data_IF_443063995900
#
_entry.id   IF_443063995900
#
_cell.length_a   1.000
_cell.length_b   1.000
_cell.length_c   1.000
_cell.angle_alpha   90.00
_cell.angle_beta   90.00
_cell.angle_gamma   90.00
#
_symmetry.space_group_name_H-M   'P 1'
#
loop_
_entity.id
_entity.type
_entity.pdbx_description
1 polymer ?
#
# COMPACT_ATOMS: atom_id res chain seq x y z
N UNK A 1 0.72 -41.48 0.65
CA UNK A 1 -0.45 -41.20 1.76
C UNK A 1 0.86 -39.96 3.40
N UNK A 2 1.58 -40.66 3.59
CA UNK A 2 2.09 -39.84 4.82
C UNK A 2 2.79 -38.58 4.42
N UNK A 3 3.05 -37.78 2.72
CA UNK A 3 3.60 -36.78 2.36
C UNK A 3 2.24 -35.82 2.25
N UNK A 4 0.91 -35.99 2.06
CA UNK A 4 -0.20 -35.35 1.78
C UNK A 4 -0.75 -35.01 3.07
N UNK A 5 -0.21 -35.60 3.82
CA UNK A 5 -1.00 -35.07 5.41
C UNK A 5 -0.03 -34.37 6.18
N UNK A 6 1.42 -34.24 5.68
CA UNK A 6 2.41 -32.99 5.88
C UNK A 6 2.23 -31.89 5.43
N UNK A 7 1.70 -32.03 3.82
CA UNK A 7 1.34 -30.54 2.95
C UNK A 7 0.29 -30.33 3.82
N UNK A 8 -0.69 -31.07 4.08
CA UNK A 8 -1.88 -30.23 4.66
C UNK A 8 -1.50 -29.76 6.30
N UNK A 9 -0.73 -30.35 7.09
CA UNK A 9 -0.63 -29.97 7.70
C UNK A 9 0.76 -28.56 7.83
N UNK A 10 1.03 -28.60 7.23
CA UNK A 10 2.36 -27.18 6.60
C UNK A 10 0.93 -26.37 6.17
N UNK A 11 0.53 -26.37 5.33
CA UNK A 11 -0.61 -25.54 5.18
C UNK A 11 -1.63 -25.19 6.08
N UNK A 12 -1.98 -25.60 7.23
CA UNK A 12 -2.72 -25.54 8.51
C UNK A 12 -1.75 -24.38 9.27
N UNK A 13 -0.65 -25.01 9.48
CA UNK A 13 0.12 -24.35 9.95
C UNK A 13 0.55 -22.80 9.65
N UNK A 14 1.05 -22.58 8.21
CA UNK A 14 1.65 -21.67 7.45
C UNK A 14 1.10 -20.54 7.38
N UNK A 15 0.87 -19.71 8.74
CA UNK A 15 0.65 -18.05 8.50
C UNK A 15 0.87 -17.79 6.82
N UNK A 16 -0.18 -17.91 6.74
CA UNK A 16 -0.83 -16.67 5.10
C UNK A 16 -0.50 -15.62 4.97
N UNK A 17 0.62 -15.05 4.98
CA UNK A 17 0.90 -13.65 4.88
C UNK A 17 0.32 -13.08 3.85
N UNK A 18 -0.65 -12.26 3.59
CA UNK A 18 -1.70 -11.47 2.60
C UNK A 18 -1.52 -11.88 1.44
N UNK A 19 -2.15 -12.59 0.71
CA UNK A 19 -2.13 -12.00 -0.83
C UNK A 19 -3.93 -11.43 -0.99
N UNK A 20 -3.68 -10.50 -2.21
CA UNK A 20 -4.37 -9.85 -1.88
C UNK A 20 -5.82 -10.06 -2.43
N UNK A 21 -6.39 -11.09 -3.00
CA UNK A 21 -7.49 -12.30 -3.11
C UNK A 21 -7.80 -12.78 -1.11
N UNK A 22 -8.87 -12.27 -0.60
CA UNK A 22 -10.05 -12.88 -0.17
C UNK A 22 -9.47 -13.80 1.31
N UNK A 23 -8.74 -14.21 1.37
CA UNK A 23 -8.58 -15.34 2.53
C UNK A 23 -8.20 -14.22 3.84
N UNK A 24 -9.47 -15.02 4.47
CA UNK A 24 -9.66 -14.45 6.41
C UNK A 24 -8.47 -14.50 6.96
N UNK A 25 -7.98 -13.23 7.09
CA UNK A 25 -6.86 -13.32 8.16
C UNK A 25 -7.26 -13.84 9.66
N UNK A 26 -6.65 -15.34 9.76
CA UNK A 26 -6.30 -15.37 11.02
C UNK A 26 -5.60 -14.62 12.04
N UNK A 27 -6.97 -14.69 12.68
CA UNK A 27 -6.48 -13.72 14.11
C UNK A 27 -5.53 -14.73 14.64
N UNK A 28 -4.20 -13.49 15.48
CA UNK A 28 -3.31 -14.04 15.78
C UNK A 28 -3.91 -15.01 17.15
N UNK A 29 -5.35 -14.78 18.05
CA UNK A 29 -5.67 -15.70 18.56
C UNK A 29 -5.62 -16.99 18.68
N UNK A 30 -6.55 -16.44 17.46
CA UNK A 30 -6.79 -18.59 16.57
C UNK A 30 -5.21 -19.13 15.86
N UNK A 31 -4.18 -18.42 15.58
CA UNK A 31 -3.17 -19.71 15.63
C UNK A 31 -2.73 -19.85 16.56
N UNK A 32 -2.18 -19.00 17.39
CA UNK A 32 -1.89 -19.04 19.10
C UNK A 32 -2.50 -20.49 19.73
N UNK A 33 -3.87 -20.40 19.80
CA UNK A 33 -4.73 -21.71 20.00
C UNK A 33 -4.55 -22.72 19.34
N UNK A 34 -4.52 -22.77 18.16
CA UNK A 34 -4.08 -23.92 16.91
C UNK A 34 -2.74 -24.72 17.80
N UNK A 35 -1.89 -23.95 17.61
CA UNK A 35 -0.09 -24.39 17.84
C UNK A 35 -0.26 -24.68 19.30
N UNK A 36 -1.10 -24.08 20.18
CA UNK A 36 -1.12 -24.14 21.48
C UNK A 36 -1.50 -25.80 21.82
N UNK A 37 -2.57 -26.11 20.96
CA UNK A 37 -3.40 -27.46 21.24
C UNK A 37 -2.75 -28.67 20.73
N UNK A 38 -1.72 -28.33 19.54
CA UNK A 38 -1.14 -29.02 18.63
C UNK A 38 0.31 -29.44 19.69
N UNK A 39 0.95 -28.16 20.11
CA UNK A 39 2.04 -28.81 20.94
C UNK A 39 1.78 -29.71 22.44
N UNK A 40 0.65 -29.29 23.04
CA UNK A 40 -0.34 -29.96 24.49
C UNK A 40 -0.22 -31.35 23.95
N UNK A 41 -0.78 -31.45 22.63
CA UNK A 41 -1.30 -33.01 22.26
C UNK A 41 0.51 -34.03 22.14
N UNK A 42 1.39 -33.33 21.73
CA UNK A 42 2.51 -33.66 21.26
C UNK A 42 3.20 -34.18 22.57
N UNK A 43 3.12 -33.07 23.55
CA UNK A 43 3.62 -33.64 24.81
C UNK A 43 3.01 -34.63 25.56
N UNK A 44 1.37 -34.87 25.72
CA UNK A 44 0.79 -35.94 26.16
C UNK A 44 1.47 -36.93 25.88
N UNK A 45 1.60 -37.18 24.24
CA UNK A 45 1.49 -38.22 23.51
C UNK A 45 2.97 -38.45 23.66
N UNK A 46 4.34 -37.84 24.19
CA UNK A 46 5.78 -38.08 24.52
C UNK A 46 5.55 -38.65 26.01
N UNK A 47 5.11 -37.98 26.61
CA UNK A 47 4.98 -38.14 28.16
C UNK A 47 4.51 -39.45 28.33
N UNK A 48 2.96 -40.46 27.94
CA UNK A 48 2.26 -40.88 28.09
C UNK A 48 3.12 -42.21 27.40
N UNK A 49 3.80 -42.13 25.91
CA UNK A 49 4.32 -43.32 25.88
C UNK A 49 6.02 -43.21 26.77
N UNK A 50 6.25 -42.35 27.54
CA UNK A 50 7.53 -42.70 27.62
C UNK A 50 7.06 -43.54 29.33
N UNK A 51 6.14 -43.30 29.82
CA UNK A 51 5.61 -44.08 30.99
C UNK A 51 5.48 -45.52 30.43
N UNK A 52 4.26 -45.54 29.58
CA UNK A 52 4.14 -46.77 29.51
C UNK A 52 5.62 -47.83 28.92
N UNK A 53 6.65 -47.39 28.25
CA UNK A 53 7.86 -47.97 28.23
C UNK A 53 8.39 -48.18 29.40
N UNK A 54 8.66 -47.19 30.44
CA UNK A 54 9.37 -47.60 31.66
C UNK A 54 8.74 -48.36 32.77
N UNK A 55 6.76 -48.55 32.54
CA UNK A 55 6.70 -49.81 33.06
C UNK A 55 6.83 -51.36 32.44
N UNK A 56 7.14 -51.43 31.05
CA UNK A 56 7.55 -52.53 30.48
C UNK A 56 8.78 -52.77 31.24
N UNK A 57 9.72 -52.00 31.95
CA UNK A 57 10.98 -52.65 32.87
C UNK A 57 10.68 -52.73 34.27
N UNK A 58 9.25 -52.52 34.63
CA UNK A 58 8.71 -52.57 36.39
C UNK A 58 9.56 -51.83 37.00
N UNK A 59 9.70 -50.55 36.59
CA UNK A 59 10.18 -49.28 37.00
C UNK A 59 9.05 -48.06 37.30
N UNK A 60 7.22 -48.73 36.61
CA UNK A 60 6.24 -48.17 37.19
C UNK A 60 5.00 -48.65 38.05
N UNK A 61 5.17 -48.88 39.22
CA UNK A 61 3.87 -49.89 40.06
C UNK A 61 2.72 -49.27 39.58
N UNK A 62 2.10 -47.88 39.40
CA UNK A 62 0.58 -47.83 39.01
C UNK A 62 0.78 -46.61 37.70
N UNK A 63 0.35 -47.63 36.54
CA UNK A 63 0.62 -46.90 35.31
C UNK A 63 -0.35 -46.15 35.34
N UNK A 64 -1.61 -46.19 35.80
CA UNK A 64 -2.79 -45.46 35.53
C UNK A 64 -2.59 -44.37 36.19
N UNK A 65 -2.27 -43.87 37.58
CA UNK A 65 -2.16 -42.97 38.50
C UNK A 65 -1.27 -41.83 37.72
N UNK A 66 -0.10 -42.70 37.24
CA UNK A 66 0.90 -41.82 36.51
C UNK A 66 0.75 -41.39 35.24
N UNK A 67 -0.08 -42.19 34.14
CA UNK A 67 -0.27 -41.20 33.28
C UNK A 67 -1.61 -40.15 33.36
N UNK A 68 -2.59 -40.41 33.59
CA UNK A 68 -3.47 -39.42 34.73
C UNK A 68 -3.02 -38.02 35.03
N UNK A 69 -1.62 -38.25 36.16
CA UNK A 69 -0.88 -36.95 36.23
C UNK A 69 -0.35 -36.19 35.56
N UNK A 70 0.39 -36.76 34.16
CA UNK A 70 1.08 -36.46 33.09
C UNK A 70 0.17 -35.56 32.12
N UNK A 71 -0.95 -36.77 31.84
CA UNK A 71 -2.03 -35.66 31.25
C UNK A 71 -2.18 -34.35 31.44
N UNK A 72 -2.82 -34.32 32.70
CA UNK A 72 -3.08 -33.00 33.87
C UNK A 72 -2.38 -32.15 34.36
N UNK A 73 -1.39 -32.80 34.40
CA UNK A 73 -0.73 -31.46 34.76
C UNK A 73 0.64 -31.27 34.00
N UNK A 74 1.02 -32.19 32.96
CA UNK A 74 1.77 -31.22 31.92
C UNK A 74 1.34 -30.92 30.33
N UNK A 75 0.05 -31.17 30.59
CA UNK A 75 -0.63 -30.88 29.70
C UNK A 75 -1.16 -29.58 29.57
N UNK A 76 -1.44 -29.30 30.82
CA UNK A 76 -1.82 -27.76 31.39
C UNK A 76 -0.53 -26.94 31.41
N UNK A 77 0.25 -27.01 31.67
CA UNK A 77 1.62 -26.39 31.88
C UNK A 77 1.84 -26.21 30.22
N UNK A 78 1.97 -27.33 29.58
CA UNK A 78 2.39 -27.26 28.19
C UNK A 78 1.53 -26.32 27.52
N UNK A 79 0.21 -26.35 27.73
CA UNK A 79 -0.24 -25.96 26.77
C UNK A 79 -0.45 -24.55 27.42
N UNK A 80 -0.23 -23.77 28.30
CA UNK A 80 -0.42 -22.47 28.96
C UNK A 80 0.94 -21.72 28.54
N UNK A 81 1.74 -22.28 28.89
CA UNK A 81 3.53 -22.14 28.06
C UNK A 81 3.28 -21.53 26.82
N UNK A 82 3.03 -22.41 25.93
CA UNK A 82 3.21 -22.47 24.45
C UNK A 82 1.94 -21.45 23.76
N UNK A 83 0.61 -21.18 24.88
CA UNK A 83 -0.26 -20.01 24.60
C UNK A 83 0.40 -18.89 24.70
N UNK A 84 1.08 -18.29 26.13
CA UNK A 84 1.53 -17.19 26.15
C UNK A 84 2.77 -16.70 25.06
N UNK A 85 3.74 -17.73 25.15
CA UNK A 85 4.13 -17.26 24.23
C UNK A 85 4.52 -17.21 22.81
N UNK A 86 3.01 -17.80 22.37
CA UNK A 86 2.81 -17.40 20.98
C UNK A 86 2.08 -15.85 20.93
N UNK A 87 1.14 -15.56 22.24
CA UNK A 87 0.22 -14.75 21.81
C UNK A 87 1.52 -13.60 22.34
N UNK A 88 2.84 -13.51 23.18
CA UNK A 88 3.49 -12.44 23.35
C UNK A 88 4.82 -12.20 21.77
N UNK A 89 4.56 -13.78 21.10
CA UNK A 89 5.27 -13.56 19.77
C UNK A 89 4.47 -12.62 18.43
N UNK A 90 2.58 -13.06 18.59
CA UNK A 90 2.23 -12.17 17.93
C UNK A 90 1.78 -11.06 17.91
N UNK A 91 2.08 -10.48 19.60
CA UNK A 91 2.33 -8.69 19.75
C UNK A 91 3.68 -8.28 19.22
N UNK A 92 4.58 -8.72 19.33
CA UNK A 92 5.91 -8.33 18.72
C UNK A 92 5.58 -8.18 17.46
N UNK A 93 5.18 -8.76 16.65
CA UNK A 93 4.93 -9.19 14.79
C UNK A 93 3.63 -7.68 14.88
N UNK A 94 2.64 -7.23 15.95
CA UNK A 94 1.82 -6.28 15.28
C UNK A 94 2.49 -4.86 15.38
N UNK A 95 3.61 -4.60 16.89
CA UNK A 95 4.41 -3.52 17.07
C UNK A 95 5.05 -3.34 16.08
N UNK A 96 6.01 -4.43 15.14
CA UNK A 96 6.51 -4.36 14.28
C UNK A 96 5.79 -4.12 13.43
N UNK A 97 4.57 -4.07 12.75
CA UNK A 97 3.98 -3.88 11.92
C UNK A 97 3.22 -2.59 11.79
N UNK A 98 2.90 -1.97 12.49
CA UNK A 98 2.68 -0.76 13.52
C UNK A 98 3.70 0.04 13.41
N UNK A 99 4.85 -0.18 13.58
CA UNK A 99 5.86 0.85 13.68
C UNK A 99 6.53 1.02 12.00
N UNK A 100 6.23 -0.34 11.25
CA UNK A 100 6.82 0.30 9.91
C UNK A 100 5.95 1.02 9.48
N UNK A 101 4.55 0.63 9.42
CA UNK A 101 3.29 1.73 8.46
C UNK A 101 3.82 2.98 8.90
N UNK A 102 4.04 3.56 10.73
CA UNK A 102 4.38 4.78 11.01
C UNK A 102 5.44 5.39 10.30
N UNK A 103 6.61 4.56 9.97
CA UNK A 103 7.83 4.82 9.33
C UNK A 103 7.77 5.46 8.11
N UNK A 104 6.65 4.49 7.03
CA UNK A 104 6.09 4.65 5.95
C UNK A 104 5.29 5.95 5.93
N UNK A 105 4.36 6.27 7.14
CA UNK A 105 3.85 7.75 6.77
C UNK A 105 4.36 8.52 7.59
N UNK A 106 5.61 9.07 8.05
CA UNK A 106 6.21 9.69 8.79
C UNK A 106 7.58 9.79 7.02
N UNK A 107 7.83 9.41 5.80
CA UNK A 107 8.06 9.60 4.87
C UNK A 107 7.33 10.52 4.37
N UNK A 108 7.58 11.24 3.63
CA UNK A 108 7.52 12.82 2.75
C UNK A 108 7.41 12.25 1.15
N UNK A 109 7.97 11.20 1.07
CA UNK A 109 8.36 10.89 -0.66
C UNK A 109 7.67 9.46 -0.77
N UNK A 110 7.34 8.99 -2.03
CA UNK A 110 6.71 8.17 -2.71
C UNK A 110 7.87 7.47 -3.31
N UNK A 111 8.09 6.08 -2.26
CA UNK A 111 9.03 5.16 -2.67
C UNK A 111 8.94 4.22 -4.55
N UNK A 112 8.18 4.91 -5.44
CA UNK A 112 8.25 4.44 -6.42
C UNK A 112 8.59 5.38 -7.18
N UNK A 113 8.42 6.57 -7.20
CA UNK A 113 9.02 7.47 -8.24
C UNK A 113 10.12 8.94 -7.61
N UNK A 114 10.14 8.88 -6.17
CA UNK A 114 10.88 9.88 -5.85
C UNK A 114 10.14 11.24 -5.41
N UNK A 115 8.78 11.10 -5.70
CA UNK A 115 7.93 12.38 -5.99
C UNK A 115 8.27 13.14 -4.28
N UNK A 116 7.39 13.83 -4.12
CA UNK A 116 6.42 13.71 -2.88
C UNK A 116 5.30 13.25 -2.51
N UNK A 117 5.02 11.89 -1.71
CA UNK A 117 3.56 11.95 -1.69
C UNK A 117 2.61 12.64 -1.05
N UNK A 118 1.47 12.45 -0.31
CA UNK A 118 0.22 12.88 -0.35
C UNK A 118 0.68 13.97 0.77
N UNK A 119 1.16 12.95 2.05
CA UNK A 119 1.93 14.29 3.12
C UNK A 119 3.01 15.23 3.34
N UNK A 120 3.88 14.91 1.91
CA UNK A 120 4.96 15.55 2.01
C UNK A 120 4.29 16.83 0.82
N UNK A 121 3.31 16.99 0.07
CA UNK A 121 2.61 17.92 -0.77
C UNK A 121 1.77 18.84 0.13
N UNK A 122 0.81 18.35 1.24
CA UNK A 122 0.51 19.10 2.21
C UNK A 122 1.42 19.86 3.02
N UNK A 123 2.72 19.29 3.43
CA UNK A 123 3.76 19.91 4.25
C UNK A 123 4.04 20.93 3.32
N UNK A 124 4.68 20.69 2.27
CA UNK A 124 4.95 21.86 1.74
C UNK A 124 4.14 22.92 0.99
N UNK A 125 3.48 22.75 0.74
CA UNK A 125 1.69 23.81 0.66
C UNK A 125 1.42 24.07 1.43
N UNK A 126 2.16 24.23 2.88
CA UNK A 126 1.77 25.22 4.14
C UNK A 126 2.66 26.11 4.01
N UNK A 127 3.07 26.85 3.27
CA UNK A 127 3.91 27.74 3.49
C UNK A 127 3.64 28.48 2.24
N UNK A 128 2.80 27.95 0.95
CA UNK A 128 2.30 28.84 0.15
C UNK A 128 1.63 30.01 0.07
N UNK A 129 2.02 31.10 -0.66
CA UNK A 129 1.10 32.27 -1.08
C UNK A 129 0.01 32.78 -0.71
N UNK A 130 -1.02 33.86 -1.71
CA UNK A 130 -1.65 33.36 -2.14
C UNK A 130 -2.11 33.45 -3.54
N UNK A 131 -1.14 33.62 -4.44
CA UNK A 131 -1.24 32.98 -5.61
C UNK A 131 -0.65 31.48 -6.75
N UNK A 132 -1.15 30.54 -6.17
CA UNK A 132 -0.61 29.69 -6.43
C UNK A 132 -2.07 28.87 -7.62
N UNK A 133 -1.18 28.07 -8.12
CA UNK A 133 -2.03 26.98 -9.58
C UNK A 133 -1.97 25.66 -8.79
N UNK A 134 -3.20 24.59 -9.10
CA UNK A 134 -2.96 23.47 -8.71
C UNK A 134 -3.91 22.62 -10.20
N UNK A 135 -1.95 21.28 -10.40
CA UNK A 135 -2.96 20.41 -11.39
C UNK A 135 -3.21 19.14 -10.76
N UNK A 136 -4.59 18.49 -10.91
CA UNK A 136 -4.98 17.08 -10.67
C UNK A 136 -4.06 16.34 -12.35
N UNK A 137 -3.47 15.26 -12.31
CA UNK A 137 -3.01 14.82 -13.41
C UNK A 137 -3.31 13.35 -13.29
N UNK A 138 -3.72 12.32 -13.67
CA UNK A 138 -4.01 11.04 -14.06
C UNK A 138 -3.52 10.20 -15.45
N UNK A 139 -2.94 8.58 -15.58
CA UNK A 139 -2.80 8.32 -16.50
C UNK A 139 -3.99 7.32 -17.22
N UNK A 140 -4.70 8.04 -18.53
CA UNK A 140 -5.28 7.12 -18.67
C UNK A 140 -5.33 5.77 -18.98
N UNK A 141 -6.34 4.94 -18.81
CA UNK A 141 -6.72 3.70 -19.26
C UNK A 141 -5.68 3.09 -18.17
N UNK A 142 -5.07 3.33 -17.54
CA UNK A 142 -3.64 3.02 -16.40
C UNK A 142 -4.01 1.57 -16.39
N UNK A 143 -5.17 0.89 -15.69
CA UNK A 143 -5.70 -0.61 -15.54
C UNK A 143 -5.26 -1.49 -17.17
N UNK A 144 -5.80 -0.98 -18.04
CA UNK A 144 -5.42 -1.58 -19.18
C UNK A 144 -3.70 -1.93 -19.15
N UNK A 145 -2.93 -1.20 -19.11
CA UNK A 145 -1.90 -1.47 -19.19
C UNK A 145 -1.05 -2.41 -17.78
N UNK A 146 -1.60 -2.71 -16.79
CA UNK A 146 -1.55 -2.77 -16.06
C UNK A 146 -2.19 -5.38 -16.16
N UNK A 147 -3.20 -4.92 -17.01
CA UNK A 147 -3.94 -6.11 -17.32
C UNK A 147 -3.04 -6.67 -18.36
N UNK A 148 -2.52 -5.80 -19.55
CA UNK A 148 -1.86 -6.41 -20.71
C UNK A 148 -0.49 -6.43 -20.65
N UNK A 149 0.24 -5.51 -19.71
CA UNK A 149 1.84 -5.60 -19.18
C UNK A 149 1.93 -6.71 -18.22
N UNK A 150 1.49 -6.42 -17.37
CA UNK A 150 2.05 -6.54 -15.81
C UNK A 150 1.75 -5.31 -15.29
N UNK A 151 1.77 -5.56 -13.66
CA UNK A 151 2.01 -4.24 -12.42
C UNK A 151 3.47 -3.77 -12.84
N UNK A 152 4.70 -4.74 -13.01
CA UNK A 152 5.56 -4.42 -13.19
C UNK A 152 6.00 -3.25 -14.54
N UNK A 153 5.64 -3.47 -15.65
CA UNK A 153 5.24 -2.41 -16.44
C UNK A 153 5.03 -1.22 -16.51
N UNK A 154 3.56 -1.31 -15.65
CA UNK A 154 2.66 -0.42 -14.57
C UNK A 154 3.74 0.30 -14.01
N UNK A 155 4.48 -0.11 -13.22
CA UNK A 155 5.72 0.70 -12.14
C UNK A 155 6.58 1.65 -12.95
N UNK A 156 7.05 0.96 -13.92
CA UNK A 156 7.89 1.96 -15.23
C UNK A 156 6.87 2.97 -16.01
N UNK A 157 6.02 2.76 -16.10
CA UNK A 157 4.94 3.57 -16.89
C UNK A 157 4.86 4.95 -15.89
N UNK A 158 4.10 4.33 -14.97
CA UNK A 158 3.62 5.24 -13.38
C UNK A 158 5.54 6.10 -13.03
N UNK A 159 6.70 5.43 -13.20
CA UNK A 159 7.79 6.41 -12.50
C UNK A 159 8.50 7.14 -14.38
N UNK A 160 8.36 6.72 -15.20
CA UNK A 160 8.44 7.60 -16.39
C UNK A 160 7.35 8.75 -16.91
N UNK A 161 6.51 8.44 -16.46
CA UNK A 161 4.99 10.13 -16.37
C UNK A 161 5.93 10.60 -15.33
N UNK A 162 6.22 9.93 -13.87
CA UNK A 162 6.11 11.04 -13.19
C UNK A 162 7.81 11.72 -13.20
N UNK A 163 8.71 11.49 -13.64
CA UNK A 163 9.55 12.01 -14.36
C UNK A 163 9.61 12.67 -15.51
N UNK A 164 8.85 12.31 -16.10
CA UNK A 164 8.04 13.93 -17.71
C UNK A 164 7.66 15.03 -16.89
N UNK A 165 6.82 14.42 -16.03
CA UNK A 165 5.88 15.90 -15.10
C UNK A 165 6.74 16.60 -14.39
N UNK A 166 7.97 16.09 -13.49
CA UNK A 166 9.07 16.70 -13.04
C UNK A 166 10.05 17.65 -13.31
N UNK A 167 10.08 17.12 -14.73
CA UNK A 167 11.18 17.77 -15.89
C UNK A 167 10.84 18.62 -16.87
N UNK A 168 9.49 18.39 -16.64
CA UNK A 168 8.80 20.21 -17.58
C UNK A 168 7.68 20.86 -16.46
N UNK A 169 7.55 20.86 -15.40
CA UNK A 169 7.55 22.05 -14.39
C UNK A 169 8.25 22.63 -13.68
N UNK A 170 8.34 23.89 -13.40
CA UNK A 170 9.39 24.80 -12.75
C UNK A 170 10.14 23.86 -11.76
N UNK A 171 11.22 24.02 -11.32
CA UNK A 171 12.07 23.37 -9.87
C UNK A 171 11.57 23.69 -8.49
N UNK A 172 11.08 24.81 -8.83
CA UNK A 172 10.02 25.45 -7.73
C UNK A 172 8.37 24.86 -6.91
N UNK A 173 8.76 24.03 -8.39
CA UNK A 173 6.82 22.94 -7.96
C UNK A 173 6.79 22.15 -7.13
N UNK A 174 5.95 21.74 -6.16
CA UNK A 174 5.54 20.91 -5.95
C UNK A 174 4.73 20.10 -6.62
N UNK A 175 5.61 19.01 -6.88
CA UNK A 175 5.07 17.87 -7.51
C UNK A 175 4.78 16.39 -6.79
N UNK A 176 3.91 16.01 -6.26
CA UNK A 176 3.27 14.97 -5.63
C UNK A 176 2.84 13.35 -6.24
N UNK A 177 3.24 12.21 -6.24
CA UNK A 177 2.22 10.93 -5.89
C UNK A 177 1.12 11.16 -5.26
N UNK A 178 -0.33 11.09 -5.44
CA UNK A 178 -1.18 11.15 -4.64
C UNK A 178 -1.12 9.30 -3.58
N UNK A 179 -1.34 8.58 -5.34
CA UNK A 179 -1.64 6.77 -4.90
C UNK A 179 -2.24 6.62 -6.17
N UNK A 180 -2.09 5.13 -6.43
CA UNK A 180 -2.14 4.56 -7.76
C UNK A 180 -1.05 4.86 -9.20
N UNK A 181 -2.02 6.30 -10.07
CA UNK A 181 -1.56 6.63 -11.35
C UNK A 181 -1.49 8.01 -11.33
N UNK A 182 -2.46 8.92 -10.02
CA UNK A 182 -2.57 10.16 -9.89
C UNK A 182 -1.81 10.60 -9.19
N UNK A 183 -0.74 12.11 -9.86
CA UNK A 183 -0.62 13.09 -9.72
C UNK A 183 -0.55 14.58 -9.30
N UNK A 184 -0.51 15.19 -8.58
CA UNK A 184 -1.06 16.86 -8.65
C UNK A 184 0.66 17.76 -8.28
N UNK A 185 0.47 18.55 -9.10
CA UNK A 185 1.43 19.90 -9.44
C UNK A 185 0.95 21.18 -8.53
N UNK A 186 1.87 21.46 -7.55
CA UNK A 186 1.42 22.88 -6.87
C UNK A 186 2.35 24.18 -7.72
N UNK A 187 1.58 25.31 -7.60
CA UNK A 187 3.37 25.89 -8.57
C UNK A 187 2.62 27.34 -8.36
N UNK A 188 3.17 28.17 -7.45
CA UNK A 188 3.21 29.68 -7.45
C UNK A 188 3.82 30.45 -9.19
N UNK A 189 2.50 30.66 -9.87
CA UNK A 189 3.10 31.15 -11.18
C UNK A 189 1.41 31.56 -11.96
N UNK A 190 1.69 32.45 -13.09
CA UNK A 190 0.82 32.75 -13.66
C UNK A 190 -0.61 31.82 -14.12
N UNK A 191 -1.50 31.96 -14.36
CA UNK A 191 -2.41 30.41 -14.71
C UNK A 191 -2.09 30.61 -15.94
N UNK A 192 -1.89 31.55 -17.10
CA UNK A 192 -1.44 31.28 -18.82
C UNK A 192 -0.39 30.12 -19.00
N UNK A 193 1.20 30.66 -17.48
CA UNK A 193 2.21 30.09 -17.97
C UNK A 193 1.68 28.44 -16.93
N UNK A 194 1.02 28.32 -16.09
CA UNK A 194 0.40 27.00 -15.42
C UNK A 194 0.05 26.15 -16.56
N UNK A 195 -1.11 26.66 -17.46
CA UNK A 195 -1.95 26.12 -18.42
C UNK A 195 -0.77 25.23 -19.84
N UNK A 196 0.32 26.56 -20.19
CA UNK A 196 0.81 26.36 -20.93
C UNK A 196 1.69 25.04 -20.54
N UNK A 197 2.53 24.56 -18.94
CA UNK A 197 3.34 24.19 -18.69
C UNK A 197 2.36 22.49 -19.07
N UNK A 198 1.12 22.47 -18.59
CA UNK A 198 0.18 21.42 -17.97
C UNK A 198 -0.09 20.92 -19.64
N UNK A 199 -0.23 21.61 -20.96
CA UNK A 199 -0.23 21.25 -21.98
C UNK A 199 0.74 20.54 -22.76
N UNK A 200 1.87 20.85 -22.22
CA UNK A 200 2.79 20.68 -22.57
C UNK A 200 3.24 18.88 -22.31
N UNK A 201 3.56 19.02 -21.05
CA UNK A 201 3.63 17.61 -20.16
C UNK A 201 2.30 16.98 -21.35
N UNK A 202 1.46 16.87 -21.13
CA UNK A 202 0.43 16.34 -21.45
C UNK A 202 0.99 15.53 -23.09
N UNK A 203 1.25 16.58 -24.08
CA UNK A 203 1.64 16.31 -25.19
C UNK A 203 3.16 15.58 -25.35
N UNK A 204 3.89 15.81 -24.75
CA UNK A 204 5.40 14.67 -23.84
C UNK A 204 4.96 13.40 -23.72
N UNK A 205 3.92 13.38 -23.06
CA UNK A 205 3.83 11.75 -22.58
C UNK A 205 2.98 11.32 -23.47
N UNK A 206 2.03 11.97 -24.41
CA UNK A 206 1.08 11.61 -25.55
C UNK A 206 2.36 11.22 -26.64
N UNK A 207 3.60 12.17 -27.07
CA UNK A 207 4.04 11.46 -28.26
C UNK A 207 5.36 10.66 -27.49
N UNK A 208 5.98 10.41 -26.51
CA UNK A 208 7.07 9.63 -25.65
C UNK A 208 6.53 8.63 -25.20
N UNK A 209 6.85 7.51 -25.92
CA UNK A 209 5.83 5.59 -25.22
C UNK A 209 7.50 5.51 -24.45
N UNK A 210 7.40 4.84 -23.77
CA UNK A 210 7.99 4.66 -22.81
C UNK A 210 8.15 3.15 -22.99
N UNK A 211 9.50 2.53 -23.09
CA UNK A 211 10.06 1.48 -23.99
C UNK A 211 10.11 0.14 -22.86
N UNK A 212 10.34 -0.93 -23.02
CA UNK A 212 10.20 -2.03 -22.66
C UNK A 212 10.41 -2.95 -22.93
N UNK A 213 11.57 -3.26 -22.91
CA UNK A 213 12.37 -4.65 -23.62
C UNK A 213 12.36 -3.90 -25.37
N UNK A 214 11.35 -5.14 -26.28
CA UNK A 214 10.97 -4.58 -27.68
C UNK A 214 9.38 -3.77 -27.67
N UNK A 215 8.96 -3.56 -26.73
CA UNK A 215 8.02 -3.21 -26.97
C UNK A 215 7.45 -1.62 -26.52
N UNK A 216 6.86 -0.83 -27.10
CA UNK A 216 6.83 0.63 -27.03
C UNK A 216 5.51 0.79 -26.52
N UNK A 217 5.58 1.49 -25.26
CA UNK A 217 3.53 1.33 -24.87
C UNK A 217 3.38 3.09 -24.89
N UNK A 218 2.54 3.27 -25.49
CA UNK A 218 2.00 4.78 -25.50
C UNK A 218 0.89 5.02 -24.36
N UNK A 219 0.69 6.43 -23.29
CA UNK A 219 -0.05 5.75 -22.54
C UNK A 219 -0.42 7.74 -22.85
N UNK A 220 -1.47 8.15 -22.28
CA UNK A 220 -1.81 9.55 -22.65
C UNK A 220 -2.38 9.86 -21.20
N UNK A 221 -2.63 11.30 -20.64
CA UNK A 221 -2.88 12.17 -19.07
C UNK A 221 -3.81 12.44 -19.27
N UNK A 222 -4.98 12.76 -18.52
CA UNK A 222 -6.07 13.60 -18.60
C UNK A 222 -5.24 14.59 -17.37
N UNK A 223 -5.58 16.12 -17.20
CA UNK A 223 -5.17 16.91 -16.42
C UNK A 223 -6.64 17.75 -15.94
N UNK A 224 -6.85 18.03 -15.04
CA UNK A 224 -8.14 19.26 -14.26
C UNK A 224 -7.09 20.20 -13.67
N UNK A 225 -7.17 21.22 -13.86
CA UNK A 225 -6.34 22.81 -13.38
C UNK A 225 -7.41 23.35 -12.26
N UNK A 226 -6.90 23.75 -11.37
CA UNK A 226 -7.88 25.04 -10.78
C UNK A 226 -6.50 26.25 -10.49
N UNK A 227 -7.57 26.99 -9.98
CA UNK A 227 -6.39 28.41 -9.48
C UNK A 227 -6.88 28.92 -8.23
N UNK A 228 -6.17 29.20 -7.25
CA UNK A 228 -6.49 30.11 -5.86
C UNK A 228 -6.94 31.10 -6.19
N UNK A 229 -8.28 31.28 -5.72
CA UNK A 229 -9.36 32.64 -5.23
C UNK A 229 -8.47 33.39 -4.42
N UNK A 230 -9.19 34.38 -4.02
CA UNK A 230 -8.69 35.01 -2.91
C UNK A 230 -9.06 34.73 -1.42
N UNK A 231 -10.26 33.98 -1.17
CA UNK A 231 -10.85 33.14 -0.35
C UNK A 231 -10.94 32.10 0.03
N UNK A 232 -9.68 30.91 -1.57
CA UNK A 232 -10.02 29.71 -0.96
C UNK A 232 -8.84 29.29 -0.13
N UNK A 233 -9.20 27.99 0.57
CA UNK A 233 -8.35 27.31 1.20
C UNK A 233 -7.98 26.03 0.04
N UNK A 234 -6.94 26.08 0.85
CA UNK A 234 -5.82 24.32 -0.27
C UNK A 234 -7.11 23.38 -0.54
N UNK A 235 -7.36 22.81 0.18
CA UNK A 235 -8.36 21.64 0.05
C UNK A 235 -9.48 22.36 -0.77
N UNK A 236 -10.06 23.37 -1.20
CA UNK A 236 -11.19 23.43 -2.17
C UNK A 236 -10.39 23.60 -3.34
N UNK A 237 -9.60 24.32 -3.35
CA UNK A 237 -8.31 24.59 -5.11
C UNK A 237 -8.42 23.08 -5.39
N UNK A 238 -7.89 22.27 -4.14
CA UNK A 238 -7.38 20.68 -4.65
C UNK A 238 -8.82 20.35 -5.21
N UNK A 239 -10.18 20.20 -4.55
CA UNK A 239 -10.82 19.70 -5.11
C UNK A 239 -11.81 19.96 -6.72
N UNK A 240 -11.45 21.44 -6.66
CA UNK A 240 -12.05 22.43 -8.00
C UNK A 240 -10.97 21.26 -9.37
N UNK A 241 -9.73 21.44 -8.91
CA UNK A 241 -8.59 20.57 -10.08
C UNK A 241 -8.90 19.32 -10.37
N UNK A 242 -9.58 18.67 -9.16
CA UNK A 242 -10.28 17.12 -9.13
C UNK A 242 -11.62 17.10 -9.87
N UNK A 243 -12.67 18.18 -9.91
CA UNK A 243 -13.32 18.04 -10.77
C UNK A 243 -13.33 18.47 -12.06
N UNK A 244 -12.11 19.45 -12.47
CA UNK A 244 -11.84 19.38 -13.49
C UNK A 244 -11.18 17.90 -14.57
N UNK A 245 -10.27 17.71 -13.93
CA UNK A 245 -9.94 16.17 -13.79
C UNK A 245 -11.09 14.96 -14.56
N UNK A 246 -11.93 15.48 -13.50
CA UNK A 246 -13.07 14.47 -14.08
C UNK A 246 -13.54 14.84 -15.15
N UNK A 247 -13.75 16.32 -15.43
CA UNK A 247 -14.11 16.81 -16.89
C UNK A 247 -13.35 16.01 -18.31
N UNK A 248 -12.21 16.49 -17.71
CA UNK A 248 -11.24 15.99 -18.65
C UNK A 248 -11.31 14.29 -19.26
N UNK A 249 -11.51 13.53 -18.12
CA UNK A 249 -11.85 11.74 -18.27
C UNK A 249 -13.37 11.97 -19.01
N UNK A 250 -14.31 12.27 -18.60
CA UNK A 250 -15.52 12.29 -19.28
C UNK A 250 -15.78 12.98 -20.84
N UNK A 251 -14.73 14.23 -20.85
CA UNK A 251 -15.26 14.59 -22.21
C UNK A 251 -14.43 14.03 -23.42
N UNK A 252 -13.77 12.97 -23.58
CA UNK A 252 -12.91 12.07 -23.76
C UNK A 252 -11.51 12.19 -23.92
N UNK A 253 -10.91 12.42 -22.56
CA UNK A 253 -9.43 12.11 -21.82
C UNK A 253 -8.50 12.73 -22.90
N UNK A 254 -7.09 12.32 -22.68
CA UNK A 254 -6.12 12.83 -23.57
C UNK A 254 -6.20 14.54 -23.13
N UNK A 255 -6.80 15.31 -22.19
CA UNK A 255 -7.09 16.85 -22.44
C UNK A 255 -6.40 17.49 -21.04
N UNK A 256 -6.29 18.82 -21.25
CA UNK A 256 -6.64 19.50 -20.04
C UNK A 256 -8.12 20.22 -19.90
N UNK A 257 -8.63 20.12 -18.82
CA UNK A 257 -9.47 21.05 -18.53
C UNK A 257 -9.76 22.00 -17.10
N UNK A 258 -10.05 23.09 -17.40
CA UNK A 258 -10.06 24.18 -16.15
C UNK A 258 -11.09 23.84 -15.26
N UNK A 259 -11.18 24.11 -13.96
CA UNK A 259 -12.52 25.01 -12.87
C UNK A 259 -11.98 26.01 -12.40
N UNK A 260 -12.90 27.15 -12.45
CA UNK A 260 -12.35 28.85 -11.65
C UNK A 260 -12.71 29.95 -13.05
N UNK A 261 -12.66 30.79 -12.15
CA UNK A 261 -13.07 32.10 -13.07
C UNK A 261 -11.68 32.52 -13.57
N UNK A 262 -11.05 31.86 -14.88
CA UNK A 262 -10.27 32.81 -15.80
C UNK A 262 -10.81 34.23 -16.32
N UNK A 263 -11.69 34.42 -16.56
CA UNK A 263 -12.38 35.70 -16.90
C UNK A 263 -12.47 37.04 -16.49
N UNK A 264 -12.09 36.88 -15.01
CA UNK A 264 -11.75 38.37 -14.34
C UNK A 264 -10.31 38.71 -14.50
N UNK A 265 -9.48 38.02 -14.68
CA UNK A 265 -8.15 38.38 -14.33
C UNK A 265 -7.15 39.06 -15.19
N UNK A 266 -8.09 38.82 -16.97
CA UNK A 266 -7.88 39.63 -18.28
C UNK A 266 -8.41 40.38 -17.94
N UNK A 267 -9.55 41.28 -17.62
CA UNK A 267 -9.69 42.87 -17.45
C UNK A 267 -9.27 43.63 -16.85
N UNK A 268 -8.01 43.49 -16.38
CA UNK A 268 -7.18 44.59 -15.27
C UNK A 268 -5.83 44.06 -15.60
N UNK A 269 -5.64 44.38 -17.24
CA UNK A 269 -4.11 44.58 -17.17
C UNK A 269 -4.24 45.31 -18.72
#
# INVERSE_FOLDING_TARGET
MMLGLWKKTIEMISFSVATPEGRRRLEPLEFSIRIACLVTLIVILMCTGGLVFLAQFGLVTDLFNGIMLSVTLGGAVAFTVTLLVCWLNAREVQILVQSHERFLHLSHTDALTGLSNRLGLYAACAELGSDYCVAFLDIDHFKLVNDRYSHLVGDLVISSVARRIREHFDPSAHVARLGGEEFVVVQETSPLAFLQMCERVRAVIETTPVEHQDQRITVTISIGVAFRGDADIFDKVMHNADLALYRAKGGGRNRVCVTGHVERRQAVA
#
